data_IF_055753474858
#
_entry.id   IF_055753474858
#
_cell.length_a   1.000
_cell.length_b   1.000
_cell.length_c   1.000
_cell.angle_alpha   90.00
_cell.angle_beta   90.00
_cell.angle_gamma   90.00
#
_symmetry.space_group_name_H-M   'P 1'
#
loop_
_entity.id
_entity.type
_entity.pdbx_description
1 polymer ?
#
# COMPACT_ATOMS: atom_id res chain seq x y z
N UNK A 1 -2.78 12.66 -8.56
CA UNK A 1 -2.29 12.43 -7.51
C UNK A 1 -3.55 10.99 -7.81
N UNK A 2 -2.54 10.15 -7.08
CA UNK A 2 -4.01 8.71 -7.20
C UNK A 2 -4.00 8.49 -5.67
N UNK A 3 -5.15 7.72 -4.97
CA UNK A 3 -5.39 7.22 -3.79
C UNK A 3 -4.87 5.79 -3.97
N UNK A 4 -4.34 4.52 -3.51
CA UNK A 4 -3.82 3.51 -3.27
C UNK A 4 -4.86 3.04 -2.17
N UNK A 5 -5.65 1.46 -3.21
CA UNK A 5 -6.15 0.83 -2.35
C UNK A 5 -5.41 -0.52 -2.81
N UNK A 6 -5.77 -1.77 -1.76
CA UNK A 6 -5.26 -2.73 -1.88
C UNK A 6 -5.33 -3.49 -3.25
N UNK A 7 -6.79 -3.35 -3.93
CA UNK A 7 -7.00 -4.12 -4.78
C UNK A 7 -5.85 -4.12 -6.16
N UNK A 8 -6.31 -2.25 -6.32
CA UNK A 8 -5.26 -1.82 -7.29
C UNK A 8 -3.42 -2.25 -7.41
N UNK A 9 -3.07 -2.31 -5.62
CA UNK A 9 -1.81 -2.68 -5.81
C UNK A 9 -1.99 -4.59 -5.97
N UNK A 10 -2.37 -5.13 -5.06
CA UNK A 10 -2.72 -6.38 -5.80
C UNK A 10 -2.96 -6.61 -7.45
N UNK A 11 -3.19 -5.56 -7.80
CA UNK A 11 -3.17 -6.34 -9.52
C UNK A 11 -2.33 -5.32 -10.45
N UNK A 12 -1.33 -4.76 -9.67
CA UNK A 12 -0.14 -4.18 -10.29
C UNK A 12 0.83 -4.74 -9.86
N UNK A 13 0.94 -5.73 -9.17
CA UNK A 13 2.23 -6.52 -7.98
C UNK A 13 1.92 -8.31 -9.19
N UNK A 14 0.32 -8.89 -8.84
CA UNK A 14 0.29 -9.71 -8.88
C UNK A 14 0.20 -9.94 -10.73
N UNK A 15 1.52 -10.38 -11.77
CA UNK A 15 0.96 -10.12 -12.92
C UNK A 15 0.22 -11.44 -13.39
N UNK A 16 -0.61 -11.87 -13.11
CA UNK A 16 -1.43 -13.47 -12.74
C UNK A 16 -3.12 -12.38 -13.14
N UNK A 17 -3.03 -11.23 -12.02
CA UNK A 17 -4.40 -10.93 -11.98
C UNK A 17 -4.60 -9.81 -14.03
N UNK A 18 -6.27 -10.09 -14.14
CA UNK A 18 -6.60 -9.26 -14.49
C UNK A 18 -6.67 -7.67 -14.80
N UNK A 19 -6.10 -7.42 -15.63
CA UNK A 19 -5.61 -5.62 -15.80
C UNK A 19 -4.14 -5.46 -15.35
N UNK A 20 -3.74 -6.29 -14.92
CA UNK A 20 -2.19 -6.00 -14.31
C UNK A 20 -1.35 -4.84 -14.98
N UNK A 21 -1.30 -5.25 -16.45
CA UNK A 21 -0.78 -4.33 -17.45
C UNK A 21 -0.49 -2.29 -17.06
N UNK A 22 -2.13 -2.70 -16.93
CA UNK A 22 -3.11 -1.16 -16.68
C UNK A 22 -2.91 -0.93 -15.51
N UNK A 23 -2.64 -1.73 -14.55
CA UNK A 23 -2.52 -1.26 -13.07
C UNK A 23 -1.37 -0.97 -12.66
N UNK A 24 -0.16 -1.32 -13.01
CA UNK A 24 1.26 -1.43 -13.21
C UNK A 24 1.49 -0.22 -13.92
N UNK A 25 1.11 0.47 -15.39
CA UNK A 25 0.93 1.23 -16.00
C UNK A 25 0.45 2.83 -14.68
N UNK A 26 -0.83 2.53 -14.67
CA UNK A 26 -1.44 3.55 -13.64
C UNK A 26 -0.26 4.11 -12.13
N UNK A 27 0.41 2.98 -11.79
CA UNK A 27 0.92 2.58 -10.34
C UNK A 27 2.82 3.61 -10.83
N UNK A 28 2.86 3.30 -12.34
CA UNK A 28 4.28 3.78 -12.40
C UNK A 28 4.04 5.20 -12.81
N UNK A 29 3.19 5.46 -13.37
CA UNK A 29 2.58 7.32 -14.12
C UNK A 29 2.69 8.06 -12.49
N UNK A 30 2.24 7.69 -11.63
CA UNK A 30 1.40 8.00 -10.25
C UNK A 30 2.65 8.49 -9.24
N UNK A 31 2.80 9.70 -9.18
CA UNK A 31 3.95 10.50 -8.25
C UNK A 31 3.13 11.64 -7.38
N UNK A 32 3.40 11.41 -6.03
CA UNK A 32 3.37 10.70 -4.96
C UNK A 32 2.90 9.53 -4.51
N UNK A 33 3.54 7.84 -4.46
CA UNK A 33 2.31 7.11 -3.84
C UNK A 33 2.12 7.02 -2.61
N UNK A 34 0.81 7.50 -2.06
CA UNK A 34 0.76 7.53 -0.20
C UNK A 34 0.27 6.27 -0.17
N UNK A 35 0.78 5.49 0.69
CA UNK A 35 0.49 4.16 1.08
C UNK A 35 -0.02 4.48 2.86
N UNK A 36 -1.70 4.54 2.73
CA UNK A 36 -1.85 3.74 4.17
C UNK A 36 -1.40 2.59 4.76
N UNK A 37 -1.04 2.45 6.29
CA UNK A 37 -0.37 1.46 6.97
C UNK A 37 -1.62 0.40 6.79
N UNK A 38 -3.24 0.71 6.94
CA UNK A 38 -3.91 -0.50 7.10
C UNK A 38 -4.12 -1.09 5.10
N UNK A 39 -3.97 -0.48 4.26
CA UNK A 39 -3.85 -0.94 2.21
C UNK A 39 -2.34 -1.81 3.11
N UNK A 40 -1.25 -1.25 3.64
CA UNK A 40 0.05 -2.06 3.52
C UNK A 40 -0.29 -3.75 4.55
N UNK A 41 -0.80 -3.48 5.35
CA UNK A 41 -1.44 -4.69 6.05
C UNK A 41 -2.01 -5.48 5.32
N UNK A 42 -2.95 -5.24 4.42
CA UNK A 42 -3.80 -6.19 3.92
C UNK A 42 -3.30 -6.77 2.90
N UNK A 43 -2.24 -5.87 2.36
CA UNK A 43 -1.87 -6.30 0.73
C UNK A 43 -0.40 -7.24 1.41
N UNK A 44 0.11 -6.63 2.36
CA UNK A 44 0.40 -8.18 3.13
C UNK A 44 0.27 -9.47 3.45
N UNK A 45 -0.75 -9.43 4.07
CA UNK A 45 -1.60 -10.74 4.01
C UNK A 45 -1.67 -11.10 2.64
N UNK A 46 -2.00 -10.51 1.91
CA UNK A 46 -2.52 -11.19 0.67
C UNK A 46 -1.14 -11.60 -0.46
N UNK A 47 -0.10 -10.85 -0.22
CA UNK A 47 0.98 -11.64 -0.82
C UNK A 47 1.47 -12.62 -0.24
N UNK A 48 1.68 -12.71 1.13
CA UNK A 48 1.55 -13.65 1.77
C UNK A 48 1.16 -15.24 1.78
N UNK A 49 -0.25 -14.83 1.47
CA UNK A 49 -1.18 -16.28 1.08
C UNK A 49 -1.26 -16.39 -0.32
N UNK A 50 -1.40 -15.82 -1.24
CA UNK A 50 -1.88 -15.98 -2.36
C UNK A 50 -1.07 -15.57 -3.64
N UNK A 51 0.04 -14.51 -3.32
CA UNK A 51 1.39 -14.63 -4.23
C UNK A 51 2.05 -15.43 -3.53
N UNK A 52 3.32 -15.58 -2.83
CA UNK A 52 4.20 -15.90 -2.36
C UNK A 52 4.80 -14.99 -1.69
N UNK A 53 5.99 -15.52 -0.54
CA UNK A 53 6.65 -15.14 0.11
C UNK A 53 8.16 -14.17 -0.58
N UNK A 54 8.30 -14.23 -1.76
CA UNK A 54 9.39 -13.59 -2.27
C UNK A 54 8.43 -12.43 -2.36
N UNK A 55 6.57 -12.44 -3.40
CA UNK A 55 6.41 -10.86 -3.78
C UNK A 55 5.92 -10.42 -2.45
N UNK A 56 5.94 -11.00 -0.98
CA UNK A 56 5.80 -10.12 0.18
C UNK A 56 6.98 -9.02 0.87
N UNK A 57 8.00 -9.98 0.43
CA UNK A 57 9.37 -9.06 0.97
C UNK A 57 9.75 -8.72 -0.24
N UNK A 58 9.39 -8.69 -1.55
CA UNK A 58 9.66 -7.11 -2.28
C UNK A 58 8.77 -5.79 -2.02
N UNK A 59 7.77 -6.33 -1.73
CA UNK A 59 6.88 -4.88 -1.25
C UNK A 59 7.29 -4.11 -0.07
N UNK A 60 7.93 -5.21 1.05
CA UNK A 60 8.34 -4.31 2.39
C UNK A 60 9.25 -3.95 1.78
N UNK A 61 10.49 -4.11 0.91
CA UNK A 61 11.73 -3.45 0.78
C UNK A 61 11.17 -2.02 -0.29
N UNK A 62 10.14 -2.29 -1.04
CA UNK A 62 9.80 -1.31 -2.01
C UNK A 62 9.65 0.25 -0.57
N UNK A 63 8.59 -0.32 0.24
CA UNK A 63 8.35 0.68 1.62
C UNK A 63 9.22 1.07 2.02
N UNK A 64 10.70 0.09 2.41
CA UNK A 64 11.39 0.19 3.55
C UNK A 64 12.66 1.52 2.47
N UNK A 65 12.71 1.44 1.41
CA UNK A 65 13.34 2.19 0.38
C UNK A 65 12.56 3.65 0.13
N UNK A 66 11.17 3.62 0.64
CA UNK A 66 10.12 5.07 0.38
C UNK A 66 9.68 5.14 -1.18
N UNK A 67 9.67 3.91 -2.26
CA UNK A 67 8.74 3.98 -2.94
C UNK A 67 7.71 4.00 -2.77
N UNK A 68 7.64 3.79 -1.84
CA UNK A 68 5.75 4.46 -1.53
C UNK A 68 6.00 5.13 0.08
N UNK A 69 5.23 6.31 -0.51
CA UNK A 69 4.87 6.95 1.25
C UNK A 69 4.26 6.52 1.84
N UNK A 70 4.76 6.42 3.12
CA UNK A 70 3.61 5.36 4.20
C UNK A 70 3.32 6.27 4.58
N UNK A 71 1.96 7.00 5.15
CA UNK A 71 1.30 7.63 5.57
C UNK A 71 1.10 6.92 7.29
N UNK A 72 1.18 8.76 8.03
CA UNK A 72 0.68 8.24 9.53
C UNK A 72 -0.87 8.04 9.71
N UNK A 73 -0.96 6.63 10.29
CA UNK A 73 -2.31 5.84 10.66
C UNK A 73 -2.85 7.68 11.65
N UNK A 74 -3.93 7.61 11.73
CA UNK A 74 -4.41 8.63 12.59
C UNK A 74 -4.70 8.14 13.98
N UNK A 75 -3.72 8.63 15.06
CA UNK A 75 -4.69 8.22 16.47
C UNK A 75 -6.07 8.71 16.67
N UNK A 76 -6.84 7.80 17.22
CA UNK A 76 -7.79 7.93 17.40
C UNK A 76 -8.10 8.83 18.84
N UNK A 77 -7.24 8.66 19.68
CA UNK A 77 -6.89 9.56 20.89
C UNK A 77 -6.43 10.92 20.89
N UNK A 78 -5.55 10.82 19.71
CA UNK A 78 -5.03 12.30 19.93
C UNK A 78 -5.63 13.57 19.67
N UNK A 79 -7.08 13.40 19.25
CA UNK A 79 -7.76 14.58 19.35
C UNK A 79 -8.48 14.82 20.73
N UNK A 80 -8.77 13.65 21.74
CA UNK A 80 -8.96 14.30 23.42
C UNK A 80 -8.15 15.02 23.75
N UNK A 81 -7.57 14.93 23.99
CA UNK A 81 -6.16 16.10 24.47
C UNK A 81 -6.39 17.25 24.05
N UNK A 82 -7.49 18.05 23.31
CA UNK A 82 -7.45 19.23 23.21
C UNK A 82 -8.78 19.70 24.67
N UNK A 83 -8.94 18.64 25.34
CA UNK A 83 -10.77 19.23 26.06
C UNK A 83 -10.28 18.66 27.55
N UNK A 84 -9.31 19.32 28.41
CA UNK A 84 -9.17 19.07 29.43
C UNK A 84 -9.15 21.02 29.83
N UNK A 85 -9.98 21.20 30.60
CA UNK A 85 -9.77 22.27 31.49
C UNK A 85 -8.39 22.35 32.44
#
# INVERSE_FOLDING_TARGET
>A
MIILDTSGLLAAIDGGQQGHAEAAASLDAAEPRPLSPFVLAELDYLLATRVGQAAELALLDEVARQVYRLERAHDPESGLMLIKP
#
